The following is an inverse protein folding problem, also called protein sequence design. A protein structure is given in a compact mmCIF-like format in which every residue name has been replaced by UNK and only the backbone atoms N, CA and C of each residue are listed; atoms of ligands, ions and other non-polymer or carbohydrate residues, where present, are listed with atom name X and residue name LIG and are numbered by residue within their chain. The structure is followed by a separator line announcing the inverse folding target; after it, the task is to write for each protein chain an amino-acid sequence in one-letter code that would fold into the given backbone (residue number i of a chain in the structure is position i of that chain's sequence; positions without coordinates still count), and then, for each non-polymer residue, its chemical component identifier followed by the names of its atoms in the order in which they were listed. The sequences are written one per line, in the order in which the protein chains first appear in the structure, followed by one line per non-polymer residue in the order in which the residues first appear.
data_IF_894504719054
#
_entry.id   IF_894504719054
#
_cell.length_a   1.000
_cell.length_b   1.000
_cell.length_c   1.000
_cell.angle_alpha   90.00
_cell.angle_beta   90.00
_cell.angle_gamma   90.00
#
_symmetry.space_group_name_H-M   'P 1'
#
loop_
_entity.id
_entity.type
_entity.pdbx_description
1 polymer ?
#
# COMPACT_ATOMS: atom_id res chain seq x y z
N UNK A 1 -31.56 -0.15 -20.40
CA UNK A 1 -30.08 0.15 -21.64
C UNK A 1 -29.23 -0.84 -20.40
N UNK A 2 -29.67 -2.53 -20.50
CA UNK A 2 -28.45 -3.03 -20.23
C UNK A 2 -27.14 -3.16 -20.56
N UNK A 3 -26.33 -3.01 -19.23
CA UNK A 3 -24.63 -3.06 -19.59
C UNK A 3 -24.23 -4.48 -19.50
N UNK A 4 -23.55 -4.66 -20.83
CA UNK A 4 -22.92 -6.35 -20.52
C UNK A 4 -22.18 -6.40 -19.65
N UNK A 5 -22.39 -7.63 -18.64
CA UNK A 5 -21.00 -7.88 -18.39
C UNK A 5 -20.05 -8.79 -19.13
N UNK A 6 -18.87 -7.86 -19.45
CA UNK A 6 -17.46 -8.77 -20.04
C UNK A 6 -16.66 -9.40 -19.05
N UNK A 7 -17.09 -10.66 -19.34
CA UNK A 7 -15.73 -11.05 -18.74
C UNK A 7 -14.41 -11.09 -19.62
N UNK A 8 -13.56 -10.45 -19.55
CA UNK A 8 -12.10 -9.98 -20.09
C UNK A 8 -11.36 -9.67 -19.25
N UNK A 9 -9.91 -9.85 -19.09
CA UNK A 9 -9.26 -9.01 -18.73
C UNK A 9 -8.67 -7.82 -18.46
N UNK A 10 -9.47 -6.87 -17.64
CA UNK A 10 -9.34 -5.13 -18.21
C UNK A 10 -7.91 -4.73 -18.28
N UNK A 11 -7.53 -4.75 -19.68
CA UNK A 11 -6.34 -3.67 -19.88
C UNK A 11 -6.06 -2.50 -19.01
N UNK A 12 -6.09 -2.85 -18.34
CA UNK A 12 -5.33 -1.74 -17.42
C UNK A 12 -4.61 -0.33 -18.14
N UNK A 13 -5.52 0.65 -18.16
CA UNK A 13 -4.93 1.88 -18.77
C UNK A 13 -3.84 2.64 -17.94
N UNK A 14 -3.24 3.46 -18.31
CA UNK A 14 -2.26 4.01 -17.42
C UNK A 14 -2.58 4.79 -16.40
N UNK A 15 -2.09 4.53 -15.23
CA UNK A 15 -2.43 4.94 -13.77
C UNK A 15 -4.16 4.29 -13.52
N UNK A 16 -5.06 3.86 -14.13
CA UNK A 16 -6.15 3.38 -13.80
C UNK A 16 -6.09 2.24 -12.50
N UNK A 17 -4.74 1.33 -12.15
CA UNK A 17 -5.29 0.49 -10.98
C UNK A 17 -3.69 0.59 -10.22
N UNK A 18 -3.89 0.63 -9.32
CA UNK A 18 -2.84 0.44 -8.24
C UNK A 18 -2.82 -0.92 -7.20
N UNK A 19 -2.18 -1.36 -7.05
CA UNK A 19 -2.03 -2.40 -5.58
C UNK A 19 -1.23 -2.21 -4.34
N UNK A 20 -2.04 -2.54 -3.00
CA UNK A 20 -1.38 -1.72 -2.32
C UNK A 20 -1.57 -2.94 -1.46
N UNK A 21 -0.31 -2.87 -0.35
CA UNK A 21 0.41 -4.02 0.34
C UNK A 21 1.02 -3.42 1.52
N UNK A 22 0.77 -3.90 2.49
CA UNK A 22 1.89 -3.85 4.22
C UNK A 22 2.42 -5.23 4.14
N UNK A 23 3.74 -4.52 4.37
CA UNK A 23 4.34 -5.45 4.97
C UNK A 23 5.58 -5.38 6.19
N UNK A 24 6.07 -6.70 7.33
CA UNK A 24 6.57 -5.97 8.46
C UNK A 24 8.06 -5.34 7.70
N UNK A 25 8.32 -4.37 8.30
CA UNK A 25 9.38 -3.52 8.29
C UNK A 25 10.36 -3.55 9.51
N UNK A 26 11.78 -3.22 9.46
CA UNK A 26 12.56 -2.94 10.29
C UNK A 26 12.39 -2.15 11.93
N UNK A 27 13.20 -3.17 12.65
CA UNK A 27 12.99 -2.34 13.99
C UNK A 27 14.11 -1.48 13.79
N UNK A 28 13.53 0.06 13.74
CA UNK A 28 14.00 1.44 13.99
C UNK A 28 14.60 1.61 15.22
N UNK A 29 15.92 1.71 15.72
CA UNK A 29 15.76 2.50 16.82
C UNK A 29 16.55 3.76 16.67
N UNK A 30 15.49 4.96 17.33
CA UNK A 30 16.10 5.93 17.44
C UNK A 30 17.31 6.66 18.32
N UNK A 31 18.01 6.81 17.17
CA UNK A 31 19.43 7.37 17.78
C UNK A 31 19.42 8.68 18.79
N UNK A 32 18.81 9.50 19.59
CA UNK A 32 18.09 10.57 20.14
C UNK A 32 17.80 10.11 21.00
N UNK A 33 16.57 9.06 21.18
CA UNK A 33 15.67 8.71 22.39
C UNK A 33 16.52 7.17 23.13
N UNK A 34 16.64 6.18 22.17
CA UNK A 34 16.95 4.97 22.39
C UNK A 34 15.58 4.10 22.32
N UNK A 35 14.77 4.55 21.63
CA UNK A 35 13.33 3.84 21.51
C UNK A 35 13.96 3.06 20.48
N UNK A 36 12.97 1.63 20.62
CA UNK A 36 12.78 0.78 19.52
C UNK A 36 11.40 0.80 19.16
N UNK A 37 11.37 0.96 18.04
CA UNK A 37 10.16 0.86 17.20
C UNK A 37 9.77 0.13 16.46
N UNK A 38 9.20 -0.92 16.53
CA UNK A 38 8.41 -1.70 15.33
C UNK A 38 8.07 -1.13 14.23
N UNK A 39 8.18 -1.34 12.73
CA UNK A 39 8.17 -0.32 12.03
C UNK A 39 6.75 -1.31 10.58
N UNK A 40 6.23 -0.70 9.26
CA UNK A 40 5.52 -1.54 8.80
C UNK A 40 6.26 -0.82 7.21
N UNK A 41 5.75 -1.62 6.32
CA UNK A 41 6.30 -0.67 4.95
C UNK A 41 4.89 -0.79 4.41
N UNK A 42 4.30 0.86 3.98
CA UNK A 42 3.07 0.63 3.00
C UNK A 42 3.80 1.03 1.90
N UNK A 43 3.12 0.22 0.70
CA UNK A 43 3.79 0.12 -0.43
C UNK A 43 2.40 0.11 -1.42
N UNK A 44 2.38 0.84 -2.43
CA UNK A 44 1.60 1.37 -3.58
C UNK A 44 2.32 1.37 -4.96
N UNK A 45 1.68 0.33 -5.80
CA UNK A 45 2.21 -0.16 -6.69
C UNK A 45 1.58 0.30 -8.53
N UNK A 46 1.82 0.70 -9.19
CA UNK A 46 1.03 0.92 -10.50
C UNK A 46 1.18 -0.17 -11.42
N UNK A 47 -0.18 -0.92 -11.53
CA UNK A 47 -0.55 -2.15 -11.98
C UNK A 47 0.48 -1.73 -13.79
N UNK A 48 0.48 -1.31 -14.17
CA UNK A 48 0.68 -1.42 -15.49
C UNK A 48 2.24 -0.58 -15.96
N UNK A 49 2.81 0.57 -15.12
CA UNK A 49 3.94 0.96 -15.15
C UNK A 49 5.17 0.53 -13.98
N UNK A 50 4.39 0.14 -13.23
CA UNK A 50 5.23 -0.62 -11.96
C UNK A 50 5.83 0.40 -11.41
N UNK A 51 5.35 1.87 -11.52
CA UNK A 51 5.87 3.14 -10.74
C UNK A 51 5.09 2.39 -9.27
N UNK A 52 5.94 2.96 -8.11
CA UNK A 52 6.34 2.55 -7.00
C UNK A 52 6.25 3.71 -5.82
N UNK A 53 5.51 3.78 -4.59
CA UNK A 53 5.57 4.08 -3.88
C UNK A 53 5.80 3.77 -2.66
N UNK A 54 6.43 4.13 -1.59
CA UNK A 54 6.57 3.36 -0.46
C UNK A 54 6.72 4.50 0.89
N UNK A 55 6.41 3.87 2.14
CA UNK A 55 7.01 4.89 3.34
C UNK A 55 6.49 3.72 4.22
N UNK A 56 7.51 4.32 5.33
CA UNK A 56 7.97 3.37 6.50
C UNK A 56 6.82 4.04 7.87
N UNK A 57 6.22 2.96 8.34
CA UNK A 57 4.75 3.78 9.55
C UNK A 57 5.29 2.86 10.59
N UNK A 58 5.15 3.73 11.41
CA UNK A 58 5.19 2.83 12.67
C UNK A 58 3.78 1.78 13.41
N UNK A 59 2.24 2.16 12.56
CA UNK A 59 1.36 1.28 12.70
C UNK A 59 0.66 0.90 11.63
N UNK A 60 -0.17 -0.11 11.68
CA UNK A 60 -1.10 -0.06 10.94
C UNK A 60 -2.90 -0.06 11.78
N UNK A 61 -2.87 1.59 11.43
CA UNK A 61 -4.15 2.20 12.12
C UNK A 61 -4.85 2.63 10.84
N UNK A 62 -5.93 2.90 11.28
CA UNK A 62 -6.65 3.52 9.75
C UNK A 62 -6.62 4.67 9.30
N UNK A 63 -6.08 5.33 10.19
CA UNK A 63 -5.84 6.97 10.07
C UNK A 63 -4.42 6.80 9.32
N UNK A 64 -3.41 6.07 10.18
CA UNK A 64 -2.31 5.61 9.13
C UNK A 64 -2.30 5.12 7.60
N UNK A 65 -3.27 4.69 7.61
CA UNK A 65 -3.81 3.59 6.04
C UNK A 65 -3.93 4.58 5.35
N UNK A 66 -4.94 5.72 5.21
CA UNK A 66 -5.73 6.45 4.99
C UNK A 66 -4.76 7.76 4.83
N UNK A 67 -3.83 8.29 5.54
CA UNK A 67 -2.82 9.29 5.55
C UNK A 67 -2.01 8.51 4.11
N UNK A 68 -1.10 7.13 4.08
CA UNK A 68 -0.20 6.76 3.79
C UNK A 68 -0.87 6.75 1.93
N UNK A 69 -2.69 6.26 1.61
CA UNK A 69 -3.22 6.60 0.37
C UNK A 69 -3.17 8.33 0.09
N UNK A 70 -3.57 9.52 0.57
CA UNK A 70 -3.38 10.48 0.47
C UNK A 70 -1.74 10.71 -0.25
N UNK A 71 -1.06 10.32 0.87
CA UNK A 71 0.22 10.47 0.11
C UNK A 71 1.05 10.05 -1.24
N UNK A 72 0.64 8.67 -1.05
CA UNK A 72 0.63 8.09 -2.57
C UNK A 72 0.26 8.83 -3.44
N UNK A 73 -1.13 9.33 -3.63
CA UNK A 73 -2.26 9.65 -4.52
C UNK A 73 -1.26 11.03 -4.69
N UNK A 74 -0.76 12.05 -3.97
CA UNK A 74 0.05 13.23 -4.08
C UNK A 74 0.94 12.68 -4.89
N UNK A 75 1.91 11.51 -4.50
CA UNK A 75 2.97 10.87 -5.47
C UNK A 75 3.12 11.07 -6.79
N UNK A 76 1.76 10.25 -7.09
CA UNK A 76 1.55 9.77 -8.45
C UNK A 76 0.77 10.72 -9.05
N UNK A 77 0.58 12.20 -8.32
CA UNK A 77 0.05 13.51 -9.19
C UNK A 77 -1.51 13.06 -9.53
N UNK A 78 -2.58 12.26 -8.90
CA UNK A 78 -3.60 11.88 -8.74
C UNK A 78 -3.66 10.71 -7.81
N UNK A 79 -5.75 10.41 -8.79
CA UNK A 79 -6.45 9.17 -7.88
C UNK A 79 -6.78 8.48 -8.83
N UNK A 80 -5.66 7.09 -8.32
CA UNK A 80 -6.79 5.87 -9.39
C UNK A 80 -7.76 5.58 -9.17
N UNK A 81 -8.24 4.76 -10.67
CA UNK A 81 -9.69 4.79 -10.32
C UNK A 81 -10.09 3.27 -10.04
N UNK A 82 -8.75 1.94 -9.84
CA UNK A 82 -9.15 0.96 -8.43
C UNK A 82 -7.66 1.13 -8.26
N UNK A 83 -7.83 0.84 -6.37
CA UNK A 83 -6.73 0.33 -5.76
C UNK A 83 -7.25 -1.41 -5.07
N UNK A 84 -6.17 -2.14 -5.38
CA UNK A 84 -6.60 -3.88 -5.36
C UNK A 84 -5.40 -3.97 -3.67
N UNK A 85 -6.49 -4.66 -3.23
CA UNK A 85 -5.51 -4.74 -1.60
C UNK A 85 -5.46 -6.18 -1.44
N UNK A 86 -3.99 -6.32 -1.46
CA UNK A 86 -3.34 -7.79 -1.99
C UNK A 86 -3.58 -8.89 -0.11
N UNK A 87 -4.07 -8.59 0.52
CA UNK A 87 -3.23 -9.69 1.88
C UNK A 87 -4.54 -9.15 2.90
N UNK A 88 -5.15 -10.53 3.22
CA UNK A 88 -5.50 -10.41 4.41
C UNK A 88 -5.15 -10.44 5.87
N UNK A 89 -3.50 -10.81 5.67
CA UNK A 89 -2.39 -10.51 6.59
C UNK A 89 -2.03 -9.40 7.10
N UNK A 90 -2.47 -8.21 6.54
CA UNK A 90 -2.36 -6.52 6.86
C UNK A 90 -3.29 -6.62 7.99
N UNK A 91 -3.22 -6.21 8.92
CA UNK A 91 -4.46 -5.93 10.15
C UNK A 91 -5.00 -4.73 9.90
N UNK A 92 -4.47 -3.61 9.21
CA UNK A 92 -5.91 -2.82 8.44
C UNK A 92 -6.92 -4.02 7.68
N UNK A 93 -6.66 -4.85 6.61
CA UNK A 93 -6.97 -5.30 5.82
C UNK A 93 -7.87 -5.81 6.79
N UNK A 94 -7.63 -6.84 7.47
CA UNK A 94 -7.98 -7.82 8.72
C UNK A 94 -9.17 -7.31 9.22
N UNK A 95 -8.94 -5.73 9.54
CA UNK A 95 -10.08 -4.96 10.67
C UNK A 95 -10.89 -4.59 9.67
N UNK A 96 -10.72 -4.09 8.13
CA UNK A 96 -11.36 -3.38 7.30
C UNK A 96 -12.53 -4.92 6.99
N UNK A 97 -12.13 -5.98 7.00
CA UNK A 97 -12.77 -7.15 6.98
C UNK A 97 -14.15 -7.65 8.40
N UNK A 98 -13.47 -7.61 9.24
CA UNK A 98 -14.14 -7.84 10.75
C UNK A 98 -14.83 -6.23 11.52
N UNK A 99 -14.52 -5.40 11.24
CA UNK A 99 -14.52 -3.86 12.04
C UNK A 99 -15.46 -3.41 11.02
N UNK A 100 -16.54 -2.85 11.37
CA UNK A 100 -17.84 -2.29 10.64
C UNK A 100 -17.12 -0.15 10.29
N UNK A 101 -16.47 -0.43 11.85
CA UNK A 101 -15.55 1.18 12.10
C UNK A 101 -14.28 1.42 10.95
N UNK A 102 -14.26 0.39 10.65
CA UNK A 102 -12.82 1.03 9.81
C UNK A 102 -12.99 0.58 8.25
N UNK A 103 -14.44 -0.49 8.31
CA UNK A 103 -14.69 -0.79 6.60
C UNK A 103 -15.34 0.74 6.75
N UNK A 104 -16.10 1.48 7.05
CA UNK A 104 -17.24 2.65 7.22
C UNK A 104 -16.41 3.96 6.70
N UNK A 105 -15.43 4.21 7.43
CA UNK A 105 -13.69 4.85 7.31
C UNK A 105 -13.60 4.70 5.78
N UNK A 106 -13.02 3.71 5.33
CA UNK A 106 -12.38 3.58 4.62
C UNK A 106 -13.23 3.54 2.97
N UNK A 107 -14.14 2.94 3.51
CA UNK A 107 -15.20 3.42 2.50
C UNK A 107 -15.68 5.16 2.02
N UNK A 108 -15.85 6.03 3.16
CA UNK A 108 -15.90 6.87 3.23
C UNK A 108 -14.89 8.15 2.17
N UNK A 109 -13.81 7.50 2.65
CA UNK A 109 -12.36 8.22 1.91
C UNK A 109 -12.61 7.40 0.72
N UNK A 110 -12.79 6.40 0.17
CA UNK A 110 -13.05 5.78 -1.07
C UNK A 110 -13.72 6.92 -2.55
N UNK A 111 -15.35 7.01 -1.51
CA UNK A 111 -15.89 7.45 -1.89
C UNK A 111 -15.31 9.28 -2.23
N UNK A 112 -15.06 9.75 -1.32
CA UNK A 112 -14.75 11.08 -1.29
C UNK A 112 -13.33 11.28 -2.01
N UNK A 113 -12.61 10.50 -2.19
CA UNK A 113 -11.47 10.41 -3.21
C UNK A 113 -11.97 10.15 -4.82
N UNK A 114 -12.98 9.68 -4.69
CA UNK A 114 -13.75 8.72 -6.30
C UNK A 114 -13.15 7.75 -6.92
N UNK A 115 -12.34 6.52 -6.18
CA UNK A 115 -11.60 5.37 -6.06
C UNK A 115 -12.58 3.83 -5.76
N UNK A 116 -12.52 3.10 -6.59
CA UNK A 116 -13.09 1.72 -6.16
C UNK A 116 -12.06 0.80 -5.56
N UNK A 117 -12.55 0.72 -4.14
CA UNK A 117 -11.80 -1.04 -3.52
C UNK A 117 -12.03 -2.31 -4.07
N UNK A 118 -11.15 -2.85 -4.19
CA UNK A 118 -10.96 -3.97 -4.60
C UNK A 118 -10.65 -4.94 -4.04
N UNK A 119 -11.25 -6.22 -3.16
CA UNK A 119 -10.51 -7.25 -2.69
C UNK A 119 -9.94 -8.13 -3.68
N UNK A 120 -8.12 -8.27 -3.73
CA UNK A 120 -7.34 -8.92 -4.62
C UNK A 120 -8.38 -10.63 -4.79
N UNK A 121 -9.21 -11.22 -6.08
CA UNK A 121 -9.27 -12.40 -5.84
C UNK A 121 -7.66 -13.28 -5.19
N UNK A 122 -8.27 -14.68 -4.97
CA UNK A 122 -7.48 -15.10 -4.33
C UNK A 122 -7.18 -16.69 -5.45
N UNK A 123 -7.22 -16.28 -6.88
CA UNK A 123 -7.06 -17.64 -7.71
C UNK A 123 -6.31 -16.48 -8.53
N UNK A 124 -6.06 -15.16 -8.64
CA UNK A 124 -4.62 -14.51 -9.84
C UNK A 124 -3.56 -14.80 -9.29
N UNK A 125 -2.47 -15.28 -9.70
CA UNK A 125 -1.31 -15.78 -9.40
C UNK A 125 -0.23 -14.44 -10.48
N UNK A 126 -1.09 -14.18 -10.98
CA UNK A 126 -0.29 -12.59 -12.20
C UNK A 126 -0.39 -11.50 -11.09
N UNK A 127 -1.56 -11.05 -10.56
CA UNK A 127 -1.36 -9.81 -9.79
C UNK A 127 -0.70 -10.43 -8.65
N UNK A 128 -0.87 -11.10 -8.34
CA UNK A 128 0.02 -11.85 -7.05
C UNK A 128 1.87 -11.73 -7.03
N UNK A 129 2.01 -12.14 -8.40
CA UNK A 129 3.36 -11.80 -8.76
C UNK A 129 4.19 -10.18 -8.86
N UNK A 130 3.34 -9.45 -8.72
CA UNK A 130 3.37 -8.03 -9.14
C UNK A 130 3.64 -7.21 -7.41
N UNK A 131 3.15 -7.83 -6.84
CA UNK A 131 3.52 -7.18 -5.17
C UNK A 131 4.68 -8.14 -4.55
N UNK A 132 4.48 -9.27 -4.54
CA UNK A 132 5.85 -9.95 -4.17
C UNK A 132 7.21 -9.70 -4.70
N UNK A 133 7.09 -8.88 -6.24
CA UNK A 133 8.58 -8.49 -6.35
C UNK A 133 9.11 -7.22 -6.09
N UNK A 134 8.17 -6.45 -6.06
CA UNK A 134 8.28 -5.23 -5.04
C UNK A 134 8.64 -5.21 -3.70
N UNK A 135 7.61 -5.81 -2.64
CA UNK A 135 8.26 -5.58 -1.63
C UNK A 135 9.73 -6.62 -1.56
N UNK A 136 9.76 -7.62 -1.96
CA UNK A 136 10.94 -8.29 -2.16
C UNK A 136 12.12 -7.47 -2.90
N UNK A 137 12.24 -6.53 -3.14
CA UNK A 137 13.08 -5.52 -3.81
C UNK A 137 13.07 -4.34 -2.77
N UNK A 138 12.09 -4.02 -2.23
CA UNK A 138 13.01 -3.17 -0.92
C UNK A 138 13.50 -4.02 0.44
N UNK A 139 13.18 -5.05 0.66
CA UNK A 139 13.75 -5.94 1.64
C UNK A 139 15.08 -6.27 1.24
N UNK A 140 15.60 -6.95 0.15
CA UNK A 140 16.41 -7.36 -0.51
C UNK A 140 17.35 -6.58 -1.05
N UNK A 141 17.27 -5.00 -1.68
CA UNK A 141 18.56 -4.20 -2.09
C UNK A 141 18.13 -3.23 -1.15
N UNK A 142 17.39 -2.81 -0.23
CA UNK A 142 17.05 -1.50 0.35
C UNK A 142 17.64 -1.78 1.56
N UNK A 143 17.24 -2.84 2.43
CA UNK A 143 17.14 -2.99 3.70
C UNK A 143 18.90 -3.32 4.38
N UNK A 144 19.61 -4.06 3.77
CA UNK A 144 20.81 -4.91 3.92
C UNK A 144 21.98 -3.22 3.96
N UNK A 145 21.94 -2.79 3.55
CA UNK A 145 22.83 -1.66 3.05
C UNK A 145 23.29 -0.42 3.92
N UNK A 146 21.92 -0.02 5.13
CA UNK A 146 21.44 0.97 5.36
C UNK A 146 21.14 0.98 7.03
N UNK A 147 21.83 2.10 7.73
CA UNK A 147 21.67 2.58 8.65
C UNK A 147 20.76 3.34 9.45
N UNK A 148 19.24 2.89 9.88
CA UNK A 148 18.59 4.32 10.07
C UNK A 148 18.32 5.10 12.14
N UNK A 149 18.74 6.25 11.38
CA UNK A 149 18.88 6.71 12.73
C UNK A 149 17.28 7.51 12.93
N UNK A 150 16.17 7.38 12.60
CA UNK A 150 15.04 7.78 13.02
C UNK A 150 13.88 7.19 11.79
N UNK A 151 12.93 7.28 12.10
CA UNK A 151 11.68 7.17 10.92
C UNK A 151 11.97 8.14 9.83
N UNK A 152 12.40 9.14 9.98
CA UNK A 152 11.80 10.22 9.10
C UNK A 152 13.37 9.85 8.44
N UNK A 153 14.64 9.97 9.05
CA UNK A 153 15.93 9.10 8.39
C UNK A 153 15.17 7.93 7.45
N UNK A 154 14.75 7.30 7.87
CA UNK A 154 13.95 5.94 7.11
C UNK A 154 13.74 6.14 6.20
N UNK A 155 12.48 7.14 5.77
CA UNK A 155 11.65 7.91 5.00
C UNK A 155 12.19 8.52 3.81
N UNK A 156 12.88 9.21 4.05
CA UNK A 156 14.22 10.58 3.24
C UNK A 156 14.95 9.27 2.42
N UNK A 157 15.49 8.45 3.22
CA UNK A 157 16.39 7.16 2.57
C UNK A 157 16.11 6.74 1.40
N UNK A 158 14.65 6.17 1.76
CA UNK A 158 13.75 5.02 1.11
C UNK A 158 13.18 5.82 -0.33
N UNK A 159 13.02 7.57 -0.04
CA UNK A 159 12.72 7.81 -1.57
C UNK A 159 14.24 7.97 -2.75
N UNK A 160 15.36 8.03 -1.83
CA UNK A 160 16.67 8.57 -2.63
C UNK A 160 17.23 6.87 -3.89
#
# INVERSE_FOLDING_TARGET
MAMPYACGHPHSTPASTVQVDFSAGPEITDAFTGEVTKTHFFVMTLAWSRHQYAEIVRDQKIETWLGCHRRAFEFFGGVPARVIIDNPKCAITKACYHDPEVQRSYAAFAEGCGFLVSPCPPRDPQEKGRVESGVKYIKNNFMPLRDFRSLRDANEQLRD
#
